data_IF_458919873117
#
_entry.id   IF_458919873117
#
_cell.length_a   1.000
_cell.length_b   1.000
_cell.length_c   1.000
_cell.angle_alpha   90.00
_cell.angle_beta   90.00
_cell.angle_gamma   90.00
#
_symmetry.space_group_name_H-M   'P 1'
#
loop_
_entity.id
_entity.type
_entity.pdbx_description
1 polymer ?
#
# COMPACT_ATOMS: atom_id res chain seq x y z
N UNK A 1 -1.93 17.86 0.81
CA UNK A 1 -3.58 17.95 0.60
C UNK A 1 -4.53 18.01 2.17
N UNK A 2 -5.36 18.62 1.59
CA UNK A 2 -6.41 18.87 2.21
C UNK A 2 -7.56 18.03 2.39
N UNK A 3 -8.48 17.53 3.01
CA UNK A 3 -9.27 16.40 3.13
C UNK A 3 -10.26 16.52 4.03
N UNK A 4 -11.94 16.78 3.76
CA UNK A 4 -12.97 16.81 4.46
C UNK A 4 -13.30 15.73 5.00
N UNK A 5 -13.42 15.90 6.58
CA UNK A 5 -13.45 14.12 7.66
C UNK A 5 -14.63 14.66 7.78
N UNK A 6 -14.92 12.79 8.47
CA UNK A 6 -16.74 12.79 8.99
C UNK A 6 -16.13 12.22 10.86
N UNK A 7 -17.36 12.96 11.64
CA UNK A 7 -17.30 12.51 13.03
C UNK A 7 -16.77 11.15 13.28
N UNK A 8 -16.93 9.94 12.70
CA UNK A 8 -16.25 8.57 12.55
C UNK A 8 -14.65 8.52 12.80
N UNK A 9 -14.39 9.07 11.57
CA UNK A 9 -12.90 9.16 10.93
C UNK A 9 -12.23 10.48 11.83
N UNK A 10 -12.54 11.41 12.34
CA UNK A 10 -12.18 12.12 13.37
C UNK A 10 -11.83 11.33 14.88
N UNK A 11 -12.77 10.22 14.92
CA UNK A 11 -12.62 9.38 16.31
C UNK A 11 -11.38 8.67 16.07
N UNK A 12 -11.15 8.01 14.80
CA UNK A 12 -10.26 6.84 14.52
C UNK A 12 -8.97 7.21 14.39
N UNK A 13 -8.87 9.07 13.81
CA UNK A 13 -7.27 9.74 13.92
C UNK A 13 -6.96 10.04 15.13
N UNK A 14 -8.28 10.89 15.91
CA UNK A 14 -7.86 10.72 17.58
C UNK A 14 -7.33 9.41 18.60
N UNK A 15 -7.87 8.23 17.91
CA UNK A 15 -6.76 6.83 18.66
C UNK A 15 -5.85 6.80 18.37
N UNK A 16 -5.61 6.52 16.55
CA UNK A 16 -3.95 6.45 15.84
C UNK A 16 -3.14 7.50 16.28
N UNK A 17 -3.51 8.78 16.44
CA UNK A 17 -2.31 9.61 16.09
C UNK A 17 -1.36 9.63 17.57
N UNK A 18 -1.94 9.08 18.64
CA UNK A 18 -0.52 9.00 19.93
C UNK A 18 0.33 7.69 19.27
N UNK A 19 0.13 6.83 18.64
CA UNK A 19 1.05 5.57 18.46
C UNK A 19 1.58 6.33 17.13
N UNK A 20 0.78 6.89 16.32
CA UNK A 20 1.30 7.69 15.01
C UNK A 20 3.01 8.06 15.05
N UNK A 21 2.30 9.28 15.77
CA UNK A 21 3.27 10.57 16.46
C UNK A 21 4.83 9.82 17.04
N UNK A 22 4.12 9.13 17.92
CA UNK A 22 5.60 7.70 18.63
C UNK A 22 5.87 7.12 17.96
N UNK A 23 5.49 6.79 16.17
CA UNK A 23 6.24 5.77 15.50
C UNK A 23 7.17 6.70 14.96
N UNK A 24 6.66 7.89 14.20
CA UNK A 24 7.63 8.88 13.36
C UNK A 24 8.41 9.56 14.09
N UNK A 25 8.35 10.11 15.77
CA UNK A 25 9.32 9.96 16.49
C UNK A 25 10.68 9.15 16.92
N UNK A 26 10.59 7.97 16.30
CA UNK A 26 11.49 6.81 16.40
C UNK A 26 12.11 6.88 15.04
N UNK A 27 11.64 7.40 14.14
CA UNK A 27 12.23 7.14 12.93
C UNK A 27 13.75 8.07 12.45
N UNK A 28 14.75 7.01 11.75
CA UNK A 28 16.27 7.65 11.68
C UNK A 28 16.58 7.07 10.25
N UNK A 29 17.92 7.68 9.73
CA UNK A 29 18.11 7.29 8.00
C UNK A 29 18.38 6.01 8.02
N UNK A 30 18.20 4.64 9.26
CA UNK A 30 18.25 3.34 9.56
C UNK A 30 16.82 2.67 9.68
N UNK A 31 15.67 3.71 9.56
CA UNK A 31 14.61 3.18 9.86
C UNK A 31 13.37 4.18 9.07
N UNK A 32 13.67 4.06 7.61
CA UNK A 32 12.99 4.62 6.53
C UNK A 32 11.50 4.07 6.92
N UNK A 33 10.55 5.19 6.35
CA UNK A 33 9.57 5.08 6.67
C UNK A 33 8.49 5.63 5.29
N UNK A 34 7.73 5.15 4.59
CA UNK A 34 6.38 5.43 3.69
C UNK A 34 5.23 6.15 3.46
N UNK A 35 4.88 6.17 4.55
CA UNK A 35 3.73 6.66 5.77
C UNK A 35 3.53 8.26 5.37
N UNK A 36 2.46 8.84 4.01
CA UNK A 36 2.35 10.23 4.12
C UNK A 36 2.01 10.88 5.50
N UNK A 37 2.77 11.79 5.65
CA UNK A 37 2.81 12.17 6.68
C UNK A 37 1.36 13.53 6.97
N UNK A 38 1.02 13.06 8.20
CA UNK A 38 -0.15 13.76 8.82
C UNK A 38 0.72 15.17 9.36
N UNK A 39 0.23 15.93 8.87
CA UNK A 39 0.29 17.46 9.53
C UNK A 39 -0.61 18.44 10.22
N UNK A 40 -1.48 18.09 10.54
CA UNK A 40 -2.69 18.42 11.71
C UNK A 40 -4.06 17.84 11.34
N UNK A 41 -4.91 18.24 11.96
CA UNK A 41 -6.15 17.99 12.17
C UNK A 41 -7.19 19.20 12.41
N UNK A 42 -7.69 20.01 11.75
CA UNK A 42 -8.15 21.26 12.43
C UNK A 42 -9.44 21.16 12.13
N UNK A 43 -10.57 21.87 12.97
CA UNK A 43 -12.26 22.03 12.88
C UNK A 43 -12.54 23.74 12.71
N UNK A 44 -13.09 23.56 11.75
CA UNK A 44 -13.58 25.09 10.98
C UNK A 44 -14.85 25.60 11.21
N UNK A 45 -15.44 26.57 12.01
CA UNK A 45 -16.57 26.44 11.93
C UNK A 45 -16.95 27.92 11.62
N UNK A 46 -17.98 27.55 10.50
CA UNK A 46 -18.52 28.73 10.21
C UNK A 46 -20.03 29.37 10.21
N UNK A 47 -20.01 30.38 10.44
CA UNK A 47 -21.83 30.85 10.56
C UNK A 47 -21.78 31.46 9.20
N UNK A 48 -23.12 31.59 8.71
CA UNK A 48 -23.71 31.50 8.31
C UNK A 48 -24.92 32.80 8.35
N UNK A 49 -24.74 34.05 8.22
CA UNK A 49 -25.43 34.95 8.64
C UNK A 49 -26.61 35.22 7.12
N UNK A 50 -27.96 34.32 7.37
CA UNK A 50 -29.28 34.38 6.49
C UNK A 50 -29.54 35.90 6.26
N UNK A 51 -29.07 36.56 5.01
CA UNK A 51 -29.71 38.03 5.08
C UNK A 51 -31.21 37.84 5.09
N UNK A 52 -32.18 38.99 6.12
CA UNK A 52 -33.53 38.34 6.12
C UNK A 52 -33.97 37.77 6.92
N UNK A 53 -33.36 37.11 7.89
CA UNK A 53 -34.00 36.15 8.61
C UNK A 53 -34.34 36.84 10.10
N UNK A 54 -35.62 37.29 10.94
CA UNK A 54 -35.71 37.54 11.67
C UNK A 54 -35.92 36.89 12.99
N UNK A 55 -35.25 35.49 13.27
CA UNK A 55 -34.86 34.49 14.06
C UNK A 55 -33.10 34.39 14.05
N UNK A 56 -33.01 33.91 15.54
CA UNK A 56 -31.48 33.38 16.04
C UNK A 56 -31.16 31.88 15.06
N UNK A 57 -31.63 31.57 14.06
CA UNK A 57 -31.11 30.63 13.33
C UNK A 57 -30.38 30.90 12.32
N UNK A 58 -28.97 31.13 13.10
CA UNK A 58 -27.82 31.26 12.29
C UNK A 58 -26.84 29.64 12.22
N UNK A 59 -27.48 29.60 11.04
CA UNK A 59 -27.03 27.85 10.07
C UNK A 59 -25.16 27.87 10.84
N UNK A 60 -24.36 26.84 11.76
CA UNK A 60 -23.15 26.70 11.27
C UNK A 60 -22.98 25.66 10.77
N UNK A 61 -22.15 25.50 9.96
CA UNK A 61 -21.28 24.85 9.22
C UNK A 61 -20.05 24.24 9.89
N UNK A 62 -20.13 23.30 10.50
CA UNK A 62 -18.26 22.40 10.67
C UNK A 62 -18.06 21.79 9.78
N UNK A 63 -16.54 22.03 9.34
CA UNK A 63 -15.68 21.44 8.86
C UNK A 63 -14.82 20.72 10.00
N UNK A 64 -14.28 19.28 9.39
CA UNK A 64 -13.64 18.72 10.17
C UNK A 64 -12.13 18.55 8.60
N UNK A 65 -10.95 19.02 9.10
CA UNK A 65 -10.32 19.18 8.23
C UNK A 65 -8.77 18.11 8.35
N UNK A 66 -8.42 17.19 7.51
CA UNK A 66 -7.33 16.40 7.73
C UNK A 66 -6.10 17.13 6.41
N UNK A 67 -4.96 17.74 7.34
CA UNK A 67 -3.98 18.51 6.36
C UNK A 67 -2.67 17.30 6.35
N UNK A 68 -2.33 16.67 5.65
CA UNK A 68 -1.67 15.83 5.22
C UNK A 68 -0.88 16.17 3.63
N UNK A 69 0.59 15.11 3.60
CA UNK A 69 1.66 15.76 2.50
C UNK A 69 0.63 15.16 1.36
N UNK A 70 1.44 16.23 0.28
CA UNK A 70 0.88 15.81 -1.05
C UNK A 70 1.92 14.78 -1.50
N UNK A 71 2.17 13.69 -1.96
CA UNK A 71 2.77 12.99 -1.88
C UNK A 71 3.80 13.52 -3.57
N UNK A 72 2.85 13.81 -4.38
CA UNK A 72 2.89 13.87 -6.06
C UNK A 72 3.38 15.38 -6.24
N UNK A 73 2.81 16.14 -5.20
CA UNK A 73 3.52 17.63 -5.27
C UNK A 73 4.70 17.91 -6.10
N UNK A 74 4.82 18.88 -7.51
CA UNK A 74 5.87 19.23 -7.92
C UNK A 74 6.45 18.40 -8.71
N UNK A 75 5.65 17.03 -9.09
CA UNK A 75 6.38 15.83 -10.06
C UNK A 75 4.99 16.03 -11.14
N UNK A 76 5.39 15.27 -12.23
CA UNK A 76 4.87 15.25 -13.35
C UNK A 76 4.29 13.61 -13.44
N UNK A 77 3.83 13.12 -12.55
CA UNK A 77 3.07 12.26 -12.67
C UNK A 77 2.47 11.08 -13.92
N UNK A 78 2.92 10.72 -15.14
CA UNK A 78 2.22 10.12 -16.39
C UNK A 78 1.37 9.03 -16.08
N UNK A 79 1.22 8.39 -14.62
CA UNK A 79 0.70 7.29 -14.44
C UNK A 79 0.75 6.88 -12.74
N UNK A 80 -0.52 6.30 -12.61
CA UNK A 80 -0.74 6.56 -10.83
C UNK A 80 -1.14 5.06 -10.82
N UNK A 81 -0.71 4.34 -9.67
CA UNK A 81 -1.51 2.89 -9.05
C UNK A 81 -1.49 3.31 -7.41
N UNK A 82 -2.51 2.77 -7.15
CA UNK A 82 -3.30 2.21 -5.92
C UNK A 82 -2.79 0.68 -5.50
N UNK A 83 -2.01 0.16 -4.67
CA UNK A 83 -1.74 -1.28 -5.13
C UNK A 83 -1.66 -1.55 -3.21
N UNK A 84 -3.01 -3.06 -3.73
CA UNK A 84 -2.97 -3.13 -1.93
C UNK A 84 -2.46 -4.74 -1.59
N UNK A 85 -1.88 -5.52 -3.00
CA UNK A 85 -1.06 -6.61 -3.21
C UNK A 85 -2.50 -7.49 -2.98
N UNK A 86 -3.42 -6.82 -3.95
CA UNK A 86 -4.37 -8.04 -4.53
C UNK A 86 -4.11 -8.29 -6.37
N UNK A 87 -3.41 -9.24 -6.59
CA UNK A 87 -3.03 -9.08 -7.92
C UNK A 87 -4.12 -9.27 -8.25
N UNK A 88 -5.64 -9.64 -8.75
CA UNK A 88 -6.82 -9.78 -9.55
C UNK A 88 -7.35 -8.77 -9.42
N UNK A 89 -6.91 -7.38 -8.67
CA UNK A 89 -7.51 -6.28 -8.77
C UNK A 89 -7.50 -5.30 -9.29
N UNK A 90 -8.32 -5.17 -10.65
CA UNK A 90 -8.34 -4.65 -11.89
C UNK A 90 -9.01 -2.97 -11.61
N UNK A 91 -8.17 -1.81 -11.80
CA UNK A 91 -9.12 -0.55 -11.66
C UNK A 91 -10.23 -0.21 -12.99
N UNK A 92 -11.30 -0.41 -12.59
CA UNK A 92 -12.74 0.14 -13.28
C UNK A 92 -11.97 1.39 -14.16
N UNK A 93 -12.66 0.70 -15.69
CA UNK A 93 -12.08 1.89 -16.71
C UNK A 93 -13.09 2.83 -16.24
N UNK A 94 -12.55 3.87 -16.09
CA UNK A 94 -13.17 5.28 -16.02
C UNK A 94 -12.99 5.74 -17.66
N UNK A 95 -14.16 5.76 -18.42
CA UNK A 95 -13.94 6.36 -19.82
C UNK A 95 -13.60 7.65 -19.49
N UNK A 96 -13.96 8.67 -18.27
CA UNK A 96 -14.04 10.15 -18.42
C UNK A 96 -12.80 10.96 -17.54
N UNK A 97 -11.78 10.13 -17.19
CA UNK A 97 -10.51 10.46 -16.41
C UNK A 97 -9.71 11.19 -17.34
N UNK A 98 -9.46 12.10 -18.02
CA UNK A 98 -8.56 13.03 -18.91
C UNK A 98 -6.76 12.93 -18.31
N UNK A 99 -6.77 12.15 -17.10
CA UNK A 99 -5.65 11.97 -16.44
C UNK A 99 -5.10 10.63 -16.07
N UNK A 100 -5.48 9.69 -17.69
CA UNK A 100 -5.33 7.84 -17.17
C UNK A 100 -5.82 7.63 -16.05
N UNK A 101 -6.43 8.18 -14.98
CA UNK A 101 -6.60 7.42 -13.95
C UNK A 101 -6.12 7.06 -13.07
N UNK A 102 -6.35 5.98 -12.18
CA UNK A 102 -5.40 5.53 -10.95
C UNK A 102 -5.63 4.00 -10.88
N UNK A 103 -4.48 3.07 -11.53
CA UNK A 103 -4.60 1.58 -11.71
C UNK A 103 -4.39 0.97 -10.82
N UNK A 104 -4.62 -0.52 -10.75
CA UNK A 104 -4.84 -1.02 -9.50
C UNK A 104 -3.39 -1.93 -9.33
N UNK A 105 -3.44 -3.00 -8.64
CA UNK A 105 -2.45 -4.49 -8.90
C UNK A 105 -2.39 -4.78 -9.93
N UNK A 106 -3.30 -5.39 -10.47
CA UNK A 106 -3.45 -6.18 -12.07
C UNK A 106 -2.90 -5.26 -13.14
N UNK A 107 -3.07 -3.69 -13.16
CA UNK A 107 -2.87 -2.78 -13.99
C UNK A 107 -1.31 -2.57 -13.94
N UNK A 108 -0.71 -2.51 -12.66
CA UNK A 108 0.66 -2.50 -12.98
C UNK A 108 1.26 -3.91 -12.97
N UNK A 109 0.71 -4.98 -12.29
CA UNK A 109 1.59 -5.77 -12.95
C UNK A 109 1.83 -6.14 -14.78
N UNK A 110 0.49 -5.77 -15.62
CA UNK A 110 0.50 -6.16 -16.92
C UNK A 110 1.23 -5.03 -16.99
N UNK A 111 1.58 -3.52 -16.35
CA UNK A 111 1.82 -2.15 -16.86
C UNK A 111 4.10 -2.56 -16.94
N UNK A 112 3.64 -3.11 -15.83
CA UNK A 112 5.28 -3.14 -15.80
C UNK A 112 6.05 -4.23 -16.16
N UNK A 113 5.40 -5.39 -16.81
CA UNK A 113 6.23 -6.62 -17.39
C UNK A 113 6.08 -5.60 -19.45
N UNK A 114 5.10 -5.32 -19.38
CA UNK A 114 4.89 -4.34 -20.87
C UNK A 114 6.20 -3.49 -20.76
N UNK A 115 6.70 -2.16 -19.62
CA UNK A 115 7.55 -0.99 -19.97
C UNK A 115 8.89 -1.74 -18.74
N UNK A 116 9.00 -2.56 -18.10
CA UNK A 116 10.38 -3.10 -17.62
C UNK A 116 10.26 -1.87 -16.66
N UNK A 117 9.44 -1.43 -16.23
CA UNK A 117 10.09 -0.69 -14.82
C UNK A 117 10.97 -1.50 -13.67
N UNK A 118 12.31 -1.08 -14.11
CA UNK A 118 12.97 -1.39 -12.91
C UNK A 118 13.63 -0.30 -12.27
N UNK A 119 14.30 -0.57 -10.52
CA UNK A 119 14.67 -0.15 -9.55
C UNK A 119 16.19 -0.20 -9.61
N UNK A 120 16.86 0.43 -9.00
CA UNK A 120 18.19 0.22 -8.56
C UNK A 120 17.98 -0.47 -7.15
N UNK A 121 18.78 -1.51 -7.10
CA UNK A 121 19.00 -2.19 -5.71
C UNK A 121 18.83 -1.82 -4.24
N UNK A 122 19.42 -0.46 -4.05
CA UNK A 122 19.14 0.20 -3.26
C UNK A 122 18.13 1.04 -3.06
N UNK A 123 17.42 1.25 -3.68
CA UNK A 123 16.10 1.73 -3.75
C UNK A 123 15.50 0.63 -3.64
N UNK A 124 15.27 -0.40 -3.66
CA UNK A 124 14.48 -1.54 -3.63
C UNK A 124 14.76 -1.82 -2.22
N UNK A 125 15.72 -1.81 -1.79
CA UNK A 125 16.22 -2.29 -0.23
C UNK A 125 15.60 -0.97 0.85
N UNK A 126 15.89 -0.20 0.25
CA UNK A 126 15.00 1.00 1.34
C UNK A 126 13.53 1.30 1.01
N UNK A 127 13.02 0.74 -0.25
CA UNK A 127 11.45 0.67 -0.14
C UNK A 127 11.01 -0.62 0.68
N UNK A 128 11.59 -1.91 0.39
CA UNK A 128 11.46 -3.07 1.00
C UNK A 128 11.76 -2.84 2.34
N UNK A 129 12.36 -2.06 3.42
CA UNK A 129 12.75 -1.92 4.75
C UNK A 129 11.26 -0.67 5.07
N UNK A 130 11.18 0.25 4.84
CA UNK A 130 10.36 1.37 4.70
C UNK A 130 8.83 0.38 5.21
N UNK A 131 8.64 -0.50 3.85
CA UNK A 131 6.99 -1.29 3.88
C UNK A 131 7.53 -2.40 5.17
N UNK A 132 8.32 -2.68 5.26
CA UNK A 132 8.47 -3.77 6.72
C UNK A 132 8.43 -2.64 7.79
N UNK A 133 9.00 -1.79 8.40
CA UNK A 133 8.75 -0.82 9.41
C UNK A 133 7.34 -0.48 9.52
N UNK A 134 6.59 -0.18 8.02
CA UNK A 134 5.42 0.67 8.39
C UNK A 134 4.25 -0.63 8.79
N UNK A 135 4.70 -1.50 7.76
CA UNK A 135 3.38 -2.91 8.04
C UNK A 135 3.59 -3.33 9.33
N UNK A 136 4.46 -3.50 9.87
CA UNK A 136 4.72 -4.03 11.41
C UNK A 136 3.94 -2.93 12.77
N UNK A 137 4.13 -1.40 12.32
CA UNK A 137 3.79 -0.70 13.24
C UNK A 137 2.03 -0.62 12.68
N UNK A 138 1.40 -0.76 11.48
CA UNK A 138 -0.11 -0.77 11.60
C UNK A 138 -0.53 -1.99 11.69
N UNK A 139 0.09 -3.13 11.57
CA UNK A 139 -0.69 -4.20 12.12
C UNK A 139 -0.80 -4.31 14.08
N UNK A 140 0.54 -4.21 14.43
CA UNK A 140 0.22 -3.57 16.07
C UNK A 140 -0.91 -2.35 16.20
N UNK A 141 -0.86 -1.35 15.28
CA UNK A 141 -2.32 -0.63 15.55
C UNK A 141 -3.52 -1.12 15.25
N UNK A 142 -3.83 -2.55 14.57
CA UNK A 142 -4.96 -3.05 14.05
C UNK A 142 -5.38 -2.11 13.00
N UNK A 143 -4.12 -1.66 12.00
CA UNK A 143 -4.89 -0.73 10.82
C UNK A 143 -4.83 -1.62 9.63
N UNK A 144 -5.24 -1.44 8.95
CA UNK A 144 -5.85 -2.88 7.40
C UNK A 144 -5.68 -1.62 6.07
N UNK A 145 -6.47 -2.20 5.27
CA UNK A 145 -7.00 -1.59 3.86
C UNK A 145 -6.39 -0.70 3.41
N UNK A 146 -4.44 -0.10 3.91
CA UNK A 146 -3.52 1.11 3.39
C UNK A 146 -3.07 0.22 1.90
N UNK A 147 -2.79 1.38 0.99
CA UNK A 147 -2.42 0.85 0.21
C UNK A 147 -0.89 1.65 0.17
N UNK A 148 0.14 1.18 -1.26
CA UNK A 148 1.24 1.95 -2.01
C UNK A 148 0.79 2.72 -2.95
N UNK A 149 0.63 3.85 -2.74
CA UNK A 149 0.66 5.05 -4.05
C UNK A 149 1.78 4.96 -4.63
N UNK A 150 1.74 5.01 -5.83
CA UNK A 150 2.84 4.97 -6.56
C UNK A 150 2.49 5.88 -7.82
N UNK A 151 3.31 6.96 -8.28
CA UNK A 151 3.67 7.47 -9.32
C UNK A 151 4.78 7.71 -9.88
N UNK A 152 4.45 7.22 -11.36
CA UNK A 152 5.37 7.17 -12.47
C UNK A 152 5.73 8.47 -13.28
N UNK A 153 7.15 8.49 -12.90
CA UNK A 153 7.56 9.88 -13.82
C UNK A 153 8.30 9.40 -15.23
N UNK A 154 7.76 9.17 -16.58
CA UNK A 154 8.19 8.90 -17.57
C UNK A 154 9.51 9.60 -18.15
N UNK A 155 9.00 11.09 -18.31
CA UNK A 155 10.14 11.78 -18.28
C UNK A 155 11.89 11.79 -17.79
N UNK A 156 11.25 12.07 -16.59
CA UNK A 156 12.26 12.17 -15.38
C UNK A 156 12.98 10.14 -15.03
N UNK A 157 12.33 9.75 -15.46
CA UNK A 157 12.55 8.33 -15.28
C UNK A 157 12.73 7.82 -13.74
N UNK A 158 11.63 8.59 -13.02
CA UNK A 158 11.82 8.66 -11.66
C UNK A 158 10.12 7.79 -10.98
N UNK A 159 10.29 7.30 -9.90
CA UNK A 159 9.12 6.56 -9.24
C UNK A 159 9.13 7.55 -7.83
N UNK A 160 7.82 7.69 -7.74
CA UNK A 160 7.18 8.39 -6.22
C UNK A 160 6.46 7.23 -6.16
N UNK A 161 6.76 7.03 -4.87
CA UNK A 161 5.93 6.07 -3.32
C UNK A 161 5.65 6.36 -2.30
N UNK A 162 4.55 6.28 -1.73
CA UNK A 162 4.20 6.29 -0.30
C UNK A 162 2.86 5.28 0.12
N UNK A 163 2.72 5.55 1.43
CA UNK A 163 1.29 4.48 1.80
C UNK A 163 0.52 5.58 2.28
N UNK A 164 -0.53 5.75 1.45
CA UNK A 164 -2.13 5.77 2.37
C UNK A 164 -2.74 5.20 2.79
N UNK A 165 -4.25 6.34 3.06
CA UNK A 165 -5.33 5.07 3.66
C UNK A 165 -4.84 4.54 5.28
N UNK A 166 -3.97 5.28 6.12
CA UNK A 166 -3.26 4.33 6.92
C UNK A 166 -3.97 4.74 8.00
N UNK A 167 -5.44 5.88 8.22
CA UNK A 167 -6.31 5.87 9.18
C UNK A 167 -7.75 5.15 8.60
N UNK A 168 -7.47 4.21 9.79
CA UNK A 168 -8.74 3.32 9.76
C UNK A 168 -8.54 2.38 10.18
N UNK A 169 -9.33 2.24 11.63
CA UNK A 169 -8.84 1.17 12.58
C UNK A 169 -9.65 0.31 11.99
N UNK A 170 -9.24 -0.96 12.29
CA UNK A 170 -10.65 -2.30 12.21
C UNK A 170 -10.89 -1.79 13.40
N UNK A 171 -12.25 -1.28 12.97
CA UNK A 171 -13.85 -1.50 14.05
C UNK A 171 -14.27 -2.66 14.05
N UNK A 172 -14.37 -3.11 15.22
CA UNK A 172 -15.16 -4.28 15.56
C UNK A 172 -16.46 -4.87 14.69
N UNK A 173 -17.07 -3.38 13.91
CA UNK A 173 -18.16 -3.22 12.93
C UNK A 173 -17.83 -4.18 12.06
N UNK A 174 -16.31 -3.86 11.29
CA UNK A 174 -15.76 -4.85 9.98
C UNK A 174 -15.94 -6.32 10.07
N UNK A 175 -15.93 -6.71 11.68
CA UNK A 175 -15.18 -7.92 11.94
C UNK A 175 -17.01 -8.70 12.15
N UNK A 176 -17.59 -7.99 12.36
CA UNK A 176 -19.41 -8.74 12.59
C UNK A 176 -19.51 -8.83 11.46
N UNK A 177 -19.80 -7.95 10.64
CA UNK A 177 -19.71 -7.76 9.12
C UNK A 177 -19.62 -8.64 8.33
N UNK A 178 -17.93 -9.34 8.20
CA UNK A 178 -17.51 -9.95 8.14
C UNK A 178 -17.90 -11.42 8.50
N UNK A 179 -17.84 -11.51 9.70
CA UNK A 179 -17.79 -13.10 10.18
C UNK A 179 -19.88 -13.66 10.08
N UNK A 180 -20.35 -12.50 9.40
CA UNK A 180 -21.40 -12.54 9.09
C UNK A 180 -21.85 -13.30 7.70
N UNK A 181 -21.52 -12.34 6.71
CA UNK A 181 -20.65 -12.73 5.37
C UNK A 181 -20.32 -14.37 5.72
N UNK A 182 -18.96 -14.40 6.27
CA UNK A 182 -18.31 -15.76 6.22
C UNK A 182 -19.47 -16.80 6.73
N UNK A 183 -20.12 -16.80 7.27
CA UNK A 183 -20.94 -17.87 7.98
C UNK A 183 -22.20 -18.02 6.72
N UNK A 184 -22.96 -16.75 6.38
CA UNK A 184 -23.49 -16.75 5.01
C UNK A 184 -23.40 -17.44 4.02
N UNK A 185 -21.80 -17.44 3.56
CA UNK A 185 -21.24 -17.81 2.19
C UNK A 185 -20.74 -19.31 2.46
N UNK A 186 -20.84 -20.00 3.12
CA UNK A 186 -20.42 -20.73 3.73
C UNK A 186 -21.58 -22.19 2.82
N UNK A 187 -22.46 -22.09 1.80
CA UNK A 187 -22.60 -22.88 0.85
C UNK A 187 -22.75 -22.79 -0.31
N UNK A 188 -22.23 -21.51 -0.82
CA UNK A 188 -21.96 -21.40 -2.35
C UNK A 188 -20.77 -19.97 -2.56
N UNK A 189 -20.25 -20.66 -3.60
CA UNK A 189 -18.88 -19.83 -4.24
C UNK A 189 -17.25 -19.75 -3.27
N UNK A 190 -16.38 -19.99 -4.09
CA UNK A 190 -15.63 -19.39 -4.07
C UNK A 190 -15.20 -18.55 -4.37
N UNK A 191 -15.61 -17.19 -3.53
CA UNK A 191 -15.15 -16.02 -3.48
C UNK A 191 -14.40 -15.72 -2.26
N UNK A 192 -12.85 -15.05 -2.55
CA UNK A 192 -11.63 -15.11 -1.83
C UNK A 192 -12.83 -13.77 -0.95
N UNK A 193 -12.04 -14.87 0.06
CA UNK A 193 -13.03 -13.51 1.46
C UNK A 193 -11.62 -12.13 1.50
N UNK A 194 -12.05 -11.11 1.06
CA UNK A 194 -11.18 -10.39 1.27
C UNK A 194 -10.61 -9.49 2.02
N UNK A 195 -11.35 -10.05 3.46
CA UNK A 195 -10.90 -9.28 4.78
C UNK A 195 -10.00 -9.95 5.73
N UNK A 196 -9.05 -9.62 5.32
CA UNK A 196 -7.72 -9.95 5.47
C UNK A 196 -7.29 -9.45 7.15
N UNK A 197 -7.22 -10.54 8.98
CA UNK A 197 -6.86 -9.72 9.65
C UNK A 197 -5.55 -9.15 9.68
N UNK A 198 -5.56 -7.97 10.47
CA UNK A 198 -4.19 -6.94 9.92
C UNK A 198 -2.67 -7.53 10.06
N UNK A 199 -1.98 -8.44 10.41
CA UNK A 199 -0.96 -9.52 10.38
C UNK A 199 -1.08 -10.24 8.83
N UNK A 200 -2.08 -10.42 8.55
CA UNK A 200 -2.44 -11.44 7.39
C UNK A 200 -2.14 -10.45 6.19
N UNK A 201 -3.15 -9.08 6.26
CA UNK A 201 -2.88 -8.26 5.20
C UNK A 201 -1.27 -7.28 5.12
N UNK A 202 -0.61 -7.26 6.07
CA UNK A 202 0.34 -6.91 6.03
C UNK A 202 1.31 -7.68 5.85
N UNK A 203 1.20 -9.22 5.67
CA UNK A 203 2.08 -10.40 5.04
C UNK A 203 1.39 -10.69 3.56
N UNK A 204 0.32 -10.44 3.30
CA UNK A 204 0.07 -10.76 1.74
C UNK A 204 0.57 -9.14 1.04
N UNK A 205 0.29 -7.88 1.88
CA UNK A 205 0.80 -6.63 1.16
C UNK A 205 2.55 -6.89 1.00
N UNK A 206 3.28 -7.24 2.05
CA UNK A 206 4.63 -6.92 1.84
C UNK A 206 5.66 -8.22 0.94
N UNK A 207 4.25 -9.41 0.17
CA UNK A 207 4.87 -10.24 -0.70
C UNK A 207 4.77 -9.69 -1.37
N UNK A 208 3.31 -8.87 -1.99
CA UNK A 208 3.48 -7.91 -3.33
C UNK A 208 4.17 -7.34 -3.42
N UNK A 209 4.43 -6.57 -3.40
CA UNK A 209 5.44 -5.66 -3.11
C UNK A 209 6.76 -6.04 -3.38
N UNK A 210 7.15 -6.86 -2.71
CA UNK A 210 8.52 -7.64 -3.21
C UNK A 210 8.55 -8.08 -4.47
N UNK A 211 7.40 -8.71 -4.84
CA UNK A 211 7.49 -9.20 -6.68
C UNK A 211 6.90 -7.67 -7.35
N UNK A 212 6.58 -6.84 -6.99
CA UNK A 212 6.14 -5.73 -7.40
C UNK A 212 7.18 -4.89 -8.22
N UNK A 213 8.23 -4.63 -7.31
CA UNK A 213 9.34 -3.87 -7.57
C UNK A 213 10.42 -4.91 -7.97
N UNK A 214 11.06 -4.83 -9.02
CA UNK A 214 11.86 -5.78 -9.56
C UNK A 214 13.58 -4.62 -9.60
N UNK A 215 14.11 -5.39 -8.96
CA UNK A 215 15.59 -4.43 -9.55
C UNK A 215 16.44 -4.77 -10.48
N UNK A 216 17.12 -3.66 -11.18
CA UNK A 216 17.93 -3.91 -11.89
C UNK A 216 19.18 -4.90 -11.77
N UNK A 217 19.90 -6.22 -12.27
CA UNK A 217 20.66 -6.51 -11.86
C UNK A 217 22.00 -5.97 -12.04
N UNK A 218 22.38 -5.93 -10.51
CA UNK A 218 24.23 -5.42 -10.58
C UNK A 218 25.25 -6.06 -10.59
N UNK A 219 26.45 -5.57 -10.81
CA UNK A 219 27.30 -6.20 -11.86
C UNK A 219 27.93 -7.78 -10.41
N UNK A 220 26.98 -7.60 -9.14
CA UNK A 220 27.12 -8.83 -7.92
C UNK A 220 26.26 -9.47 -8.20
N UNK A 221 25.40 -9.49 -8.91
CA UNK A 221 23.64 -10.08 -8.19
C UNK A 221 23.90 -11.38 -8.97
N UNK A 222 23.62 -11.98 -8.07
CA UNK A 222 23.88 -14.01 -8.71
C UNK A 222 22.87 -14.09 -9.52
N UNK A 223 23.06 -14.95 -10.92
CA UNK A 223 22.24 -15.38 -11.57
C UNK A 223 21.27 -15.95 -11.55
N UNK A 224 19.77 -15.75 -11.37
CA UNK A 224 18.66 -16.55 -10.61
C UNK A 224 19.06 -18.02 -11.14
N UNK A 225 19.39 -18.85 -10.24
CA UNK A 225 19.85 -20.39 -10.44
C UNK A 225 18.31 -20.86 -10.77
N UNK A 226 17.73 -21.41 -12.47
CA UNK A 226 16.88 -22.47 -12.52
C UNK A 226 16.94 -23.84 -11.89
N UNK A 227 16.17 -23.99 -11.17
CA UNK A 227 15.61 -25.03 -10.33
C UNK A 227 16.03 -26.09 -10.92
N UNK A 228 16.24 -26.55 -12.16
CA UNK A 228 16.19 -27.58 -13.59
C UNK A 228 17.93 -28.20 -12.82
N UNK A 229 18.94 -27.70 -11.96
CA UNK A 229 20.19 -27.92 -12.40
C UNK A 229 20.32 -28.66 -10.86
N UNK A 230 19.65 -28.90 -10.01
CA UNK A 230 20.03 -29.76 -8.78
C UNK A 230 19.52 -30.73 -8.51
N UNK A 231 18.73 -31.68 -10.22
CA UNK A 231 18.40 -32.56 -10.10
C UNK A 231 19.94 -33.46 -10.70
N UNK A 232 20.55 -32.69 -11.43
CA UNK A 232 21.36 -33.43 -12.25
C UNK A 232 23.12 -34.09 -11.54
N UNK A 233 23.64 -33.15 -10.51
CA UNK A 233 24.12 -33.11 -9.41
C UNK A 233 24.58 -34.22 -8.81
N UNK A 234 23.41 -34.81 -8.44
CA UNK A 234 23.05 -35.78 -7.32
C UNK A 234 22.86 -37.24 -7.88
N UNK A 235 23.31 -37.51 -8.64
CA UNK A 235 23.27 -38.81 -9.73
C UNK A 235 24.94 -38.92 -10.07
N UNK A 236 25.98 -38.26 -9.54
CA UNK A 236 27.41 -38.90 -9.85
C UNK A 236 28.07 -39.15 -8.63
N UNK A 237 27.43 -40.28 -7.84
CA UNK A 237 28.63 -41.11 -7.09
C UNK A 237 28.92 -42.25 -7.88
N UNK A 238 30.43 -42.13 -8.65
CA UNK A 238 31.02 -42.97 -8.83
C UNK A 238 30.50 -44.15 -8.32
N UNK A 239 30.77 -45.91 -8.93
CA UNK A 239 30.78 -46.87 -8.21
C UNK A 239 31.91 -47.29 -8.30
N UNK A 240 32.73 -47.30 -7.07
CA UNK A 240 34.63 -48.00 -7.79
C UNK A 240 34.20 -49.58 -7.84
N UNK A 241 33.74 -50.20 -8.31
CA UNK A 241 33.81 -51.63 -8.41
C UNK A 241 33.97 -51.90 -9.57
N UNK A 242 34.19 -50.91 -10.84
CA UNK A 242 34.54 -51.69 -11.66
C UNK A 242 36.16 -51.42 -12.70
N UNK A 243 36.63 -52.43 -13.11
CA UNK A 243 38.07 -52.99 -13.32
C UNK A 243 38.49 -51.64 -14.74
N UNK A 244 39.77 -50.78 -15.12
CA UNK A 244 40.04 -50.47 -15.94
C UNK A 244 40.44 -50.96 -17.22
N UNK A 245 39.58 -51.27 -18.33
CA UNK A 245 40.12 -51.84 -19.27
C UNK A 245 40.56 -50.88 -20.25
N UNK A 246 41.98 -51.05 -20.95
CA UNK A 246 42.99 -50.00 -22.34
C UNK A 246 41.58 -50.32 -23.18
#
# INVERSE_FOLDING_TARGET
MITNWNKSEREGLLSFAPNYFAYLSNQTLIKPSLICKIFGFFTIKIKEKVLGSHKNDSNLIKLDLLLMENLFYGQTITRKFDLKGITSRVAKVKKDEKDGGTGWDADWIEGSLRTLLLIHPHSKHVISNAIENDTKFLSESNVMDYSLLVGVDDLRKELVVGMIDVIGTFNLAKMLESRGKMVLKSSDKKGEVTILPPIEYANRFKKAMETYFVAVPEKWSRPLEKESDQVVKNHHQEDPSLPSVF
#
